data_IF_427380517909
#
_entry.id   IF_427380517909
#
_cell.length_a   1.000
_cell.length_b   1.000
_cell.length_c   1.000
_cell.angle_alpha   90.00
_cell.angle_beta   90.00
_cell.angle_gamma   90.00
#
_symmetry.space_group_name_H-M   'P 1'
#
loop_
_entity.id
_entity.type
_entity.pdbx_description
1 polymer ?
#
# COMPACT_ATOMS: atom_id res chain seq x y z
N UNK A 1 4.47 3.92 53.29
CA UNK A 1 3.74 2.62 52.83
C UNK A 1 2.76 1.62 52.76
N UNK A 2 1.57 2.94 52.74
CA UNK A 2 0.07 2.54 52.70
C UNK A 2 -0.84 2.13 51.50
N UNK A 3 -0.51 3.27 50.96
CA UNK A 3 -0.43 3.40 49.34
C UNK A 3 -0.28 2.09 48.27
N UNK A 4 0.83 1.75 48.63
CA UNK A 4 1.39 0.78 47.41
C UNK A 4 0.25 -0.62 47.78
N UNK A 5 -0.10 -0.86 48.64
CA UNK A 5 -0.33 -2.36 49.03
C UNK A 5 -2.22 -2.36 48.72
N UNK A 6 -2.72 -0.66 48.89
CA UNK A 6 -4.15 -1.04 48.16
C UNK A 6 -4.08 -0.86 46.27
N UNK A 7 -3.19 -0.82 45.61
CA UNK A 7 -3.16 -0.28 44.28
C UNK A 7 -2.38 -2.15 43.89
N UNK A 8 -1.53 -2.63 44.79
CA UNK A 8 -2.04 -4.41 44.59
C UNK A 8 -3.19 -4.96 44.81
N UNK A 9 -4.05 -4.75 45.48
CA UNK A 9 -4.82 -5.62 45.65
C UNK A 9 -6.00 -5.01 44.76
N UNK A 10 -6.14 -4.04 44.16
CA UNK A 10 -7.13 -3.78 43.28
C UNK A 10 -6.58 -4.18 42.08
N UNK A 11 -5.45 -4.37 41.40
CA UNK A 11 -4.84 -4.93 40.35
C UNK A 11 -5.32 -6.68 40.17
N UNK A 12 -5.09 -7.17 41.71
CA UNK A 12 -5.48 -8.27 41.56
C UNK A 12 -7.20 -9.12 41.52
N UNK A 13 -7.84 -8.11 41.90
CA UNK A 13 -8.79 -8.11 41.62
C UNK A 13 -10.07 -8.28 40.27
N UNK A 14 -9.57 -7.46 39.59
CA UNK A 14 -9.56 -7.65 37.88
C UNK A 14 -9.29 -8.77 37.03
N UNK A 15 -8.84 -9.52 37.37
CA UNK A 15 -7.95 -10.32 36.95
C UNK A 15 -8.72 -11.71 37.38
N UNK A 16 -10.38 -12.22 38.54
CA UNK A 16 -10.71 -13.15 39.03
C UNK A 16 -11.95 -13.28 37.96
N UNK A 17 -11.82 -12.70 37.18
CA UNK A 17 -13.33 -12.84 36.43
C UNK A 17 -13.65 -13.77 35.03
N UNK A 18 -12.67 -14.29 34.36
CA UNK A 18 -12.34 -15.00 33.36
C UNK A 18 -12.49 -16.17 33.52
N UNK A 19 -13.44 -16.75 34.55
CA UNK A 19 -13.49 -18.53 34.36
C UNK A 19 -15.54 -18.55 34.74
N UNK A 20 -15.97 -18.44 34.20
CA UNK A 20 -17.51 -18.49 34.51
C UNK A 20 -18.34 -18.48 33.26
N UNK A 21 -18.67 -19.95 32.69
CA UNK A 21 -19.56 -19.79 31.62
C UNK A 21 -19.24 -19.90 30.64
N UNK A 22 -19.62 -21.76 29.52
CA UNK A 22 -20.97 -22.02 30.37
C UNK A 22 -20.47 -23.53 29.83
N UNK A 23 -21.55 -24.23 30.79
CA UNK A 23 -22.09 -26.04 30.63
C UNK A 23 -23.09 -25.90 29.94
N UNK A 24 -23.44 -26.75 29.60
CA UNK A 24 -24.37 -27.24 28.59
C UNK A 24 -25.50 -27.49 29.60
N UNK A 25 -26.96 -26.97 28.93
CA UNK A 25 -28.25 -27.65 29.29
C UNK A 25 -29.07 -27.69 28.54
N UNK A 26 -29.74 -28.34 28.12
CA UNK A 26 -31.22 -28.61 27.15
C UNK A 26 -32.29 -27.25 27.28
N UNK A 27 -32.94 -27.05 26.27
CA UNK A 27 -34.15 -26.20 26.28
C UNK A 27 -34.67 -25.84 25.09
N UNK A 28 -35.45 -25.98 24.51
CA UNK A 28 -36.09 -25.86 22.94
C UNK A 28 -36.74 -24.43 23.64
N UNK A 29 -36.44 -23.28 22.87
CA UNK A 29 -37.18 -22.30 21.89
C UNK A 29 -36.48 -21.84 20.67
N UNK A 30 -37.53 -22.58 19.89
CA UNK A 30 -37.47 -21.61 18.48
C UNK A 30 -37.45 -20.00 18.42
N UNK A 31 -36.43 -19.49 17.79
CA UNK A 31 -36.02 -18.35 16.95
C UNK A 31 -35.39 -18.50 15.66
N UNK A 32 -36.17 -18.23 14.75
CA UNK A 32 -34.79 -18.02 13.81
C UNK A 32 -34.43 -16.95 13.82
N UNK A 33 -32.56 -16.50 13.94
CA UNK A 33 -32.56 -15.38 13.36
C UNK A 33 -30.99 -16.11 12.51
N UNK A 34 -30.99 -15.57 11.28
CA UNK A 34 -29.85 -15.87 10.18
C UNK A 34 -28.76 -15.36 10.26
N UNK A 35 -27.72 -16.34 11.18
CA UNK A 35 -26.27 -16.07 11.08
C UNK A 35 -26.08 -16.32 9.96
N UNK A 36 -25.43 -15.32 9.43
CA UNK A 36 -24.27 -15.40 8.42
C UNK A 36 -23.13 -15.87 8.73
N UNK A 37 -22.51 -17.36 8.87
CA UNK A 37 -21.31 -17.73 9.08
C UNK A 37 -20.00 -17.49 8.26
N UNK A 38 -19.34 -15.91 8.36
CA UNK A 38 -18.04 -15.89 7.75
C UNK A 38 -17.15 -17.09 7.78
N UNK A 39 -17.18 -17.73 6.88
CA UNK A 39 -15.99 -18.79 6.42
C UNK A 39 -14.27 -18.11 6.78
N UNK A 40 -14.06 -18.74 8.32
CA UNK A 40 -12.93 -18.49 8.84
C UNK A 40 -11.73 -19.23 8.53
N UNK A 41 -11.30 -18.97 7.10
CA UNK A 41 -10.35 -19.25 6.50
C UNK A 41 -9.46 -18.73 6.97
N UNK A 42 -8.59 -19.48 8.27
CA UNK A 42 -7.46 -19.61 9.04
C UNK A 42 -5.91 -20.48 7.99
N UNK A 43 -6.19 -19.90 6.67
CA UNK A 43 -4.83 -20.22 5.73
C UNK A 43 -3.87 -19.67 6.53
N UNK A 44 -2.90 -20.65 7.65
CA UNK A 44 -1.58 -19.78 8.17
C UNK A 44 -1.04 -20.16 6.83
N UNK A 45 -0.83 -18.97 6.14
CA UNK A 45 0.19 -18.56 5.58
C UNK A 45 1.44 -18.08 5.93
N UNK A 46 2.15 -19.27 6.02
CA UNK A 46 3.59 -18.95 6.32
C UNK A 46 4.40 -18.16 5.78
N UNK A 47 4.07 -16.66 6.01
CA UNK A 47 4.56 -15.27 6.05
C UNK A 47 6.20 -15.53 5.66
N UNK A 48 6.86 -15.47 4.62
CA UNK A 48 8.55 -15.14 4.11
C UNK A 48 9.01 -14.48 4.46
N UNK A 49 9.93 -14.42 5.67
CA UNK A 49 10.91 -13.75 6.19
C UNK A 49 11.79 -12.98 5.17
N UNK A 50 11.43 -12.14 4.57
CA UNK A 50 12.63 -11.48 3.61
C UNK A 50 13.64 -10.87 4.27
N UNK A 51 13.68 -10.42 5.41
CA UNK A 51 14.75 -9.96 6.56
C UNK A 51 15.94 -10.52 6.43
N UNK A 52 15.65 -11.63 6.57
CA UNK A 52 16.46 -13.36 6.40
C UNK A 52 17.21 -13.60 5.39
N UNK A 53 16.37 -12.33 4.19
CA UNK A 53 17.44 -12.90 2.59
C UNK A 53 18.61 -11.78 2.61
N UNK A 54 18.46 -10.44 3.48
CA UNK A 54 19.36 -9.70 3.34
C UNK A 54 20.49 -10.11 3.36
N UNK A 55 21.57 -9.31 3.13
CA UNK A 55 22.98 -9.67 3.53
C UNK A 55 23.67 -8.78 4.59
N UNK A 56 24.60 -9.33 5.52
CA UNK A 56 24.29 -8.69 6.95
C UNK A 56 25.32 -7.48 6.56
N UNK A 57 24.95 -6.15 6.84
CA UNK A 57 25.90 -4.89 6.90
C UNK A 57 25.42 -4.30 7.83
N UNK A 58 26.99 -3.15 8.14
CA UNK A 58 26.66 -2.48 9.40
C UNK A 58 27.06 -0.57 8.75
N UNK A 59 25.94 0.44 8.58
CA UNK A 59 26.12 1.72 8.29
C UNK A 59 26.59 2.44 9.02
N UNK A 60 27.19 2.03 10.28
CA UNK A 60 28.25 3.37 11.00
C UNK A 60 27.51 4.08 11.58
N UNK A 61 25.99 4.06 11.85
CA UNK A 61 25.03 4.92 12.24
C UNK A 61 25.11 6.16 11.28
N UNK A 62 25.04 5.67 9.92
CA UNK A 62 24.49 6.73 9.25
C UNK A 62 23.34 6.57 8.93
N UNK A 63 22.43 7.82 8.95
CA UNK A 63 21.04 7.56 8.00
C UNK A 63 21.10 7.73 6.75
N UNK A 64 19.65 6.90 6.43
CA UNK A 64 19.21 6.95 5.19
C UNK A 64 17.63 7.95 5.16
N UNK A 65 18.41 8.86 4.31
CA UNK A 65 17.27 10.01 3.96
C UNK A 65 16.61 10.00 2.69
N UNK A 66 14.97 9.60 2.57
CA UNK A 66 14.18 9.70 1.41
C UNK A 66 13.61 10.72 1.25
N UNK A 67 13.76 11.90 0.51
CA UNK A 67 13.13 13.02 0.10
C UNK A 67 11.18 12.24 -0.42
N UNK A 68 10.41 12.66 0.14
CA UNK A 68 8.98 12.03 0.13
C UNK A 68 8.29 13.02 0.04
N UNK A 69 6.86 13.01 -0.16
CA UNK A 69 5.82 13.66 -0.74
C UNK A 69 5.00 13.88 0.74
N UNK A 70 4.97 15.17 1.25
CA UNK A 70 4.39 15.36 2.84
C UNK A 70 2.96 14.51 2.68
N UNK A 71 1.94 14.12 1.55
CA UNK A 71 0.63 13.79 2.10
C UNK A 71 1.38 12.01 1.97
N UNK A 72 2.32 11.52 1.99
CA UNK A 72 2.82 10.07 1.64
C UNK A 72 3.83 9.72 2.61
N UNK A 73 4.46 10.36 3.45
CA UNK A 73 5.59 10.22 4.40
C UNK A 73 5.12 9.20 5.41
N UNK A 74 4.27 8.93 6.15
CA UNK A 74 3.54 7.36 6.78
C UNK A 74 4.05 6.83 5.44
N UNK A 75 4.01 5.92 5.17
CA UNK A 75 4.44 4.93 3.83
C UNK A 75 6.07 4.70 4.37
N UNK A 76 6.86 6.24 4.19
CA UNK A 76 8.52 5.37 5.00
C UNK A 76 8.55 5.63 6.12
N UNK A 77 7.79 5.97 7.25
CA UNK A 77 8.24 6.06 8.88
C UNK A 77 7.01 6.87 9.16
N UNK A 78 6.71 5.93 10.60
CA UNK A 78 6.08 6.57 11.58
C UNK A 78 6.72 6.80 12.79
N UNK A 79 6.07 7.65 13.65
CA UNK A 79 7.09 7.86 15.15
C UNK A 79 7.43 6.74 16.51
N UNK A 80 5.90 6.01 15.78
CA UNK A 80 5.49 5.29 17.61
C UNK A 80 4.13 4.22 16.95
N UNK A 81 4.38 3.15 17.40
CA UNK A 81 3.05 2.42 17.27
C UNK A 81 1.82 2.56 18.13
N UNK A 82 0.66 2.94 17.64
CA UNK A 82 -0.37 3.33 18.07
C UNK A 82 -1.67 2.36 17.67
N UNK A 83 -1.37 1.44 18.05
CA UNK A 83 -2.25 -0.13 17.60
C UNK A 83 -3.40 0.31 16.39
N UNK A 84 -2.44 1.15 15.22
CA UNK A 84 -3.21 0.53 13.64
C UNK A 84 -2.44 -0.31 13.21
N UNK A 85 -2.53 -1.57 12.51
CA UNK A 85 -2.37 -2.66 12.04
C UNK A 85 -1.09 -2.37 11.17
N UNK A 86 -0.93 -1.00 10.30
CA UNK A 86 -0.12 -0.84 8.89
C UNK A 86 1.12 0.19 9.87
N UNK A 87 0.74 0.74 10.52
CA UNK A 87 1.52 1.84 11.22
C UNK A 87 2.24 1.24 12.21
N UNK A 88 1.93 0.12 13.00
CA UNK A 88 2.55 -0.93 14.07
C UNK A 88 3.97 -1.39 13.25
N UNK A 89 3.05 -1.79 12.26
CA UNK A 89 4.09 -2.91 11.06
C UNK A 89 5.31 -1.69 10.48
N UNK A 90 4.86 -0.44 9.98
CA UNK A 90 5.85 -0.03 9.43
C UNK A 90 6.88 0.63 10.75
N UNK A 91 6.34 0.85 11.83
CA UNK A 91 7.19 1.38 12.85
C UNK A 91 8.39 -0.29 13.09
N UNK A 92 8.32 -1.17 13.47
CA UNK A 92 8.58 -2.46 13.58
C UNK A 92 9.47 -2.70 12.33
N UNK A 93 8.96 -2.62 11.19
CA UNK A 93 9.72 -2.83 9.83
C UNK A 93 11.00 -1.73 9.97
N UNK A 94 10.83 -0.51 10.37
CA UNK A 94 11.95 0.36 10.46
C UNK A 94 13.34 -0.11 11.72
N UNK A 95 12.62 0.04 13.35
CA UNK A 95 13.18 -0.36 13.53
C UNK A 95 14.24 -1.87 13.56
N UNK A 96 13.38 -2.77 12.97
CA UNK A 96 14.49 -3.83 12.81
C UNK A 96 15.28 -3.64 12.01
N UNK A 97 15.25 -3.18 10.93
CA UNK A 97 16.69 -2.62 9.76
C UNK A 97 17.23 -1.87 10.53
N UNK A 98 16.80 -0.73 11.60
CA UNK A 98 18.15 0.10 12.15
C UNK A 98 18.14 -0.32 13.38
N UNK A 99 18.09 -1.06 13.72
CA UNK A 99 18.61 -1.93 14.69
C UNK A 99 20.12 -3.30 14.35
N UNK A 100 19.59 -4.03 13.34
CA UNK A 100 20.26 -4.53 12.38
C UNK A 100 21.40 -4.41 11.59
N UNK A 101 20.99 -2.84 10.94
CA UNK A 101 21.75 -2.60 9.79
C UNK A 101 22.68 -1.53 10.66
N UNK A 102 22.71 -0.56 12.19
CA UNK A 102 23.00 0.50 12.45
C UNK A 102 22.69 1.73 12.10
N UNK A 103 21.39 1.34 11.57
CA UNK A 103 21.40 2.94 10.65
C UNK A 103 20.26 3.82 11.12
N UNK A 104 19.91 4.63 10.65
CA UNK A 104 18.64 5.61 10.89
C UNK A 104 17.57 5.72 9.56
N UNK A 105 16.59 5.21 9.62
CA UNK A 105 15.58 5.85 8.46
C UNK A 105 15.14 7.43 9.09
N UNK A 106 15.47 7.91 7.92
CA UNK A 106 14.51 8.98 8.13
C UNK A 106 13.80 9.69 6.75
N UNK A 107 13.04 10.83 6.54
CA UNK A 107 12.32 11.13 5.65
C UNK A 107 12.63 12.81 5.41
N UNK A 108 12.58 13.70 4.32
CA UNK A 108 12.56 15.09 4.34
C UNK A 108 11.14 14.91 3.29
N UNK A 109 10.02 15.50 4.10
CA UNK A 109 8.84 15.45 3.34
C UNK A 109 8.58 17.08 2.70
N UNK A 110 8.19 17.32 1.57
CA UNK A 110 7.68 18.62 0.67
C UNK A 110 6.27 18.31 -0.20
N UNK A 111 5.57 19.38 -0.17
CA UNK A 111 4.49 18.98 -0.93
C UNK A 111 4.62 18.50 -2.37
N UNK A 112 3.65 17.15 -3.13
CA UNK A 112 4.21 16.43 -3.59
C UNK A 112 2.76 16.20 -4.70
N UNK A 113 2.07 16.76 -4.48
CA UNK A 113 0.71 16.98 -5.23
C UNK A 113 1.10 16.99 -6.52
N UNK A 114 -0.47 16.70 -7.31
CA UNK A 114 -0.25 17.41 -8.94
C UNK A 114 0.21 18.63 -9.49
N UNK A 115 -0.61 19.52 -8.49
CA UNK A 115 -0.29 21.12 -8.74
C UNK A 115 1.34 21.27 -8.41
N UNK A 116 2.14 20.77 -7.53
CA UNK A 116 3.73 20.80 -6.49
C UNK A 116 4.52 20.30 -7.61
N UNK A 117 4.16 19.58 -8.56
CA UNK A 117 5.38 18.38 -9.61
C UNK A 117 6.45 18.83 -9.87
N UNK A 118 6.07 21.04 -10.30
CA UNK A 118 7.24 21.18 -10.81
C UNK A 118 8.32 21.93 -9.49
N UNK A 119 7.89 22.15 -8.46
CA UNK A 119 8.62 22.55 -6.94
C UNK A 119 9.16 21.23 -7.12
N UNK A 120 8.64 19.97 -6.41
CA UNK A 120 9.34 18.74 -6.42
C UNK A 120 10.70 18.19 -7.48
N UNK A 121 10.35 18.39 -8.67
CA UNK A 121 11.67 18.62 -9.81
C UNK A 121 12.37 19.28 -9.08
N UNK A 122 11.73 20.52 -9.19
CA UNK A 122 13.11 21.82 -8.73
C UNK A 122 14.04 21.39 -7.56
N UNK A 123 13.27 20.42 -6.49
CA UNK A 123 13.65 20.44 -5.69
C UNK A 123 15.15 19.36 -5.59
N UNK A 124 14.63 18.14 -6.38
CA UNK A 124 15.63 17.26 -6.80
C UNK A 124 16.65 17.50 -7.46
N UNK A 125 16.47 18.37 -8.25
CA UNK A 125 17.44 18.88 -9.88
C UNK A 125 18.06 19.79 -9.30
N UNK A 126 17.77 20.65 -7.92
CA UNK A 126 18.86 21.33 -7.29
C UNK A 126 19.74 20.53 -6.62
N UNK A 127 19.26 19.66 -5.73
CA UNK A 127 20.35 18.79 -4.67
C UNK A 127 21.72 18.06 -5.76
N UNK A 128 20.68 17.96 -7.08
CA UNK A 128 21.77 16.97 -8.00
C UNK A 128 23.24 17.84 -8.57
N UNK A 129 22.46 19.28 -8.85
CA UNK A 129 23.34 20.19 -9.37
C UNK A 129 24.22 20.55 -8.56
N UNK A 130 23.51 20.61 -6.88
CA UNK A 130 24.59 21.35 -5.95
C UNK A 130 25.69 19.95 -5.62
N UNK A 131 25.17 18.98 -6.24
CA UNK A 131 26.52 17.73 -5.15
C UNK A 131 25.70 17.31 -3.94
N UNK A 132 24.54 17.82 -3.56
CA UNK A 132 23.97 17.44 -2.31
C UNK A 132 23.81 16.25 -1.99
N UNK A 133 24.28 15.65 -1.06
CA UNK A 133 23.95 14.14 -0.40
C UNK A 133 22.79 14.04 0.78
N UNK A 134 22.18 14.96 1.11
CA UNK A 134 20.84 15.43 2.13
C UNK A 134 19.88 13.91 1.47
N UNK A 135 19.74 13.24 0.47
CA UNK A 135 18.91 12.36 0.21
C UNK A 135 19.29 11.01 -0.55
N UNK A 136 18.95 10.17 -0.06
CA UNK A 136 19.67 8.67 -0.48
C UNK A 136 18.53 7.84 -1.48
N UNK A 137 17.35 7.95 -0.88
CA UNK A 137 16.39 7.66 -2.25
C UNK A 137 15.43 8.41 -2.63
N UNK A 138 14.20 8.67 -3.22
CA UNK A 138 12.97 9.48 -3.65
C UNK A 138 12.11 8.76 -3.79
N UNK A 139 10.65 9.08 -3.06
CA UNK A 139 9.77 8.62 -2.86
C UNK A 139 9.05 9.75 -3.23
N UNK A 140 8.74 9.04 -4.97
CA UNK A 140 7.70 10.19 -5.86
C UNK A 140 6.92 9.61 -6.64
N UNK A 141 5.91 10.31 -7.28
CA UNK A 141 4.91 9.79 -8.33
C UNK A 141 5.68 10.00 -9.43
N UNK A 142 5.29 8.57 -10.21
CA UNK A 142 6.09 8.23 -10.46
C UNK A 142 5.94 9.16 -12.55
N UNK A 143 4.54 9.69 -12.85
CA UNK A 143 4.32 10.56 -14.02
C UNK A 143 4.75 11.67 -13.86
N UNK A 144 5.22 12.56 -13.20
CA UNK A 144 6.24 13.85 -12.74
C UNK A 144 7.79 13.29 -12.29
N UNK A 145 7.97 12.09 -11.68
CA UNK A 145 8.85 11.80 -11.35
C UNK A 145 10.16 11.10 -12.86
N UNK A 146 9.45 10.71 -14.00
CA UNK A 146 10.15 10.41 -14.96
C UNK A 146 10.46 11.39 -15.77
N UNK A 147 10.40 12.59 -16.04
CA UNK A 147 11.32 13.62 -16.87
C UNK A 147 12.56 13.67 -15.72
N UNK A 148 12.91 13.63 -14.39
CA UNK A 148 13.93 13.38 -13.68
C UNK A 148 14.97 12.27 -13.90
N UNK A 149 14.58 11.40 -14.33
CA UNK A 149 15.62 9.94 -14.83
C UNK A 149 16.16 10.21 -16.28
N UNK A 150 15.11 10.88 -17.08
CA UNK A 150 16.06 11.43 -18.79
C UNK A 150 16.81 12.34 -19.03
N UNK A 151 16.86 13.05 -17.38
CA UNK A 151 18.09 14.33 -17.47
C UNK A 151 18.94 13.70 -16.52
N UNK A 152 19.57 12.70 -15.97
CA UNK A 152 20.31 11.95 -15.69
C UNK A 152 20.02 12.66 -14.02
N UNK A 153 19.36 12.77 -13.38
CA UNK A 153 19.23 12.93 -12.25
C UNK A 153 18.91 11.75 -11.03
N UNK A 154 18.70 10.83 -11.83
CA UNK A 154 18.25 9.55 -10.71
C UNK A 154 19.59 8.43 -11.36
N UNK A 155 19.99 7.60 -10.36
CA UNK A 155 20.95 6.24 -10.62
C UNK A 155 19.77 5.08 -10.78
N UNK A 156 20.25 4.26 -11.97
CA UNK A 156 19.43 3.31 -12.15
C UNK A 156 19.44 2.32 -10.84
N UNK A 157 18.32 1.92 -10.39
CA UNK A 157 18.16 1.11 -9.26
C UNK A 157 18.67 -0.34 -9.39
N UNK A 158 18.35 -0.95 -10.81
CA UNK A 158 19.23 -2.10 -11.22
C UNK A 158 20.44 -2.39 -11.50
N UNK A 159 21.38 -1.21 -11.48
CA UNK A 159 22.46 -1.02 -11.34
C UNK A 159 23.26 -1.15 -9.41
N UNK A 160 22.63 -1.08 -8.70
CA UNK A 160 23.16 -0.72 -7.17
C UNK A 160 22.88 -2.47 -7.05
N UNK A 161 24.13 -3.02 -7.03
CA UNK A 161 24.41 -4.53 -6.50
C UNK A 161 23.79 -5.09 -5.43
N UNK A 162 23.41 -4.39 -4.12
CA UNK A 162 22.49 -4.93 -3.25
C UNK A 162 20.83 -5.10 -3.89
N UNK A 163 20.70 -3.95 -4.79
CA UNK A 163 18.96 -4.09 -4.94
C UNK A 163 18.66 -5.17 -5.48
N UNK A 164 17.92 -6.28 -5.12
CA UNK A 164 17.27 -7.25 -5.99
C UNK A 164 16.07 -7.13 -6.09
N UNK A 165 15.86 -6.44 -7.86
CA UNK A 165 14.91 -6.34 -8.71
C UNK A 165 13.97 -7.37 -8.83
N UNK A 166 14.48 -8.60 -8.58
CA UNK A 166 13.66 -9.84 -9.13
C UNK A 166 13.20 -10.64 -7.77
N UNK A 167 12.85 -9.89 -6.66
CA UNK A 167 12.19 -9.72 -5.92
C UNK A 167 10.70 -10.38 -5.32
N UNK A 168 10.54 -10.93 -4.91
CA UNK A 168 8.85 -11.10 -5.01
C UNK A 168 7.78 -10.10 -4.62
N UNK A 169 8.59 -9.20 -3.46
CA UNK A 169 7.59 -7.92 -3.06
C UNK A 169 7.91 -6.84 -4.01
N UNK A 170 8.00 -7.07 -5.29
CA UNK A 170 8.36 -5.96 -6.12
C UNK A 170 7.02 -6.60 -7.13
N UNK A 171 6.55 -5.46 -8.05
CA UNK A 171 5.52 -5.57 -8.95
C UNK A 171 6.14 -6.00 -10.47
N UNK A 172 6.82 -7.18 -10.83
CA UNK A 172 7.25 -7.75 -11.73
C UNK A 172 6.67 -7.29 -12.88
N UNK A 173 6.02 -6.91 -13.75
CA UNK A 173 5.07 -6.24 -14.66
C UNK A 173 5.68 -4.81 -14.64
N UNK A 174 5.73 -4.04 -13.08
CA UNK A 174 6.25 -2.99 -13.56
C UNK A 174 7.79 -2.51 -13.33
N UNK A 175 8.61 -3.48 -13.06
CA UNK A 175 10.30 -3.70 -13.23
C UNK A 175 10.20 -3.99 -15.17
N UNK A 176 9.37 -4.69 -15.33
CA UNK A 176 9.59 -5.30 -17.14
C UNK A 176 9.32 -3.99 -18.22
N UNK A 177 8.40 -3.34 -17.57
CA UNK A 177 7.50 -2.16 -18.90
C UNK A 177 8.28 -1.08 -18.69
N UNK A 178 8.99 -0.49 -16.84
CA UNK A 178 9.68 0.62 -16.80
C UNK A 178 11.46 0.39 -16.83
N UNK A 179 11.81 -0.72 -17.31
CA UNK A 179 13.30 -0.95 -17.88
C UNK A 179 13.50 0.23 -19.15
N UNK A 180 13.84 0.81 -19.33
CA UNK A 180 14.20 1.73 -20.20
C UNK A 180 15.81 1.77 -20.78
N UNK A 181 15.95 1.09 -21.98
CA UNK A 181 17.38 0.73 -22.42
C UNK A 181 18.52 -0.22 -21.66
N UNK A 182 17.90 -0.70 -20.45
CA UNK A 182 18.32 -1.68 -19.57
C UNK A 182 18.76 -0.88 -18.40
N UNK A 183 18.05 -0.14 -18.16
CA UNK A 183 18.03 0.72 -16.98
C UNK A 183 16.64 1.04 -16.09
N UNK A 184 16.45 0.46 -14.89
CA UNK A 184 15.62 0.90 -14.02
C UNK A 184 15.36 2.12 -13.22
N UNK A 185 14.41 3.13 -13.41
CA UNK A 185 14.65 4.28 -12.57
C UNK A 185 13.74 4.17 -11.46
N UNK A 186 12.79 3.81 -11.18
CA UNK A 186 11.05 3.48 -10.87
C UNK A 186 11.23 1.70 -10.21
N UNK A 187 10.38 1.87 -9.05
CA UNK A 187 9.87 0.40 -8.62
C UNK A 187 9.25 0.42 -7.73
N UNK A 188 7.75 -0.39 -7.75
CA UNK A 188 6.61 -0.49 -7.03
C UNK A 188 6.76 -1.53 -6.11
N UNK A 189 6.02 -2.11 -5.09
CA UNK A 189 5.86 -2.93 -4.20
C UNK A 189 5.10 -3.00 -3.01
N UNK A 190 5.45 -4.03 -2.25
CA UNK A 190 4.70 -3.90 -1.05
C UNK A 190 4.88 -2.58 0.04
N UNK A 191 6.22 -2.16 0.09
CA UNK A 191 6.69 -0.60 0.63
C UNK A 191 5.45 0.71 0.28
N UNK A 192 4.92 0.34 -0.95
CA UNK A 192 3.94 1.64 -1.62
C UNK A 192 2.18 1.03 -1.50
N UNK A 193 2.34 1.83 -0.08
CA UNK A 193 0.79 1.57 0.03
C UNK A 193 -0.55 2.51 -0.67
N UNK A 194 0.19 3.16 -1.17
CA UNK A 194 -0.51 3.70 -2.14
C UNK A 194 -0.77 2.71 -3.28
N UNK A 195 -0.29 1.83 -3.75
CA UNK A 195 -0.37 0.71 -4.72
C UNK A 195 -1.82 0.39 -4.31
N UNK A 196 -2.27 0.22 -3.04
CA UNK A 196 -3.13 -0.97 -2.32
C UNK A 196 -4.43 0.34 -2.45
N UNK A 197 -4.02 1.48 -1.97
CA UNK A 197 -5.08 2.55 -1.46
C UNK A 197 -5.67 3.62 -2.79
N UNK A 198 -4.88 3.31 -3.49
CA UNK A 198 -5.28 4.17 -5.12
C UNK A 198 -5.66 2.89 -5.97
N UNK A 199 -5.94 1.86 -5.99
CA UNK A 199 -5.98 1.21 -6.94
C UNK A 199 -8.07 1.72 -7.73
N UNK A 200 -7.97 1.74 -8.93
CA UNK A 200 -9.07 1.92 -9.69
C UNK A 200 -9.50 0.91 -9.46
N UNK A 201 -11.05 1.39 -9.34
CA UNK A 201 -12.16 0.55 -9.43
C UNK A 201 -13.41 0.25 -10.57
N UNK A 202 -13.82 -0.08 -11.59
CA UNK A 202 -14.77 0.06 -12.56
C UNK A 202 -16.14 0.17 -11.28
N UNK A 203 -17.10 1.01 -11.39
CA UNK A 203 -18.45 1.00 -10.48
C UNK A 203 -19.46 1.11 -11.72
N UNK A 204 -20.75 0.58 -11.77
CA UNK A 204 -21.46 0.38 -12.50
C UNK A 204 -22.83 0.04 -11.88
N UNK A 205 -24.13 1.09 -12.64
CA UNK A 205 -25.07 1.37 -12.55
C UNK A 205 -26.17 0.01 -12.87
N UNK A 206 -26.54 -0.52 -11.75
CA UNK A 206 -26.79 -1.73 -11.55
C UNK A 206 -28.63 -2.02 -12.04
N UNK A 207 -29.30 -0.44 -11.85
CA UNK A 207 -30.39 -0.33 -12.87
C UNK A 207 -30.24 0.16 -13.91
N UNK A 208 -29.45 0.57 -14.57
CA UNK A 208 -29.22 0.47 -16.25
C UNK A 208 -28.92 -0.19 -16.70
N UNK A 209 -27.88 -1.31 -15.74
CA UNK A 209 -27.67 -2.99 -16.59
C UNK A 209 -28.70 -3.93 -16.77
N UNK A 210 -29.90 -3.53 -15.63
CA UNK A 210 -31.07 -4.02 -15.71
C UNK A 210 -31.91 -3.57 -17.05
N UNK A 211 -31.87 -2.51 -17.22
CA UNK A 211 -32.76 -1.80 -18.15
C UNK A 211 -32.44 -2.08 -19.58
N UNK A 212 -31.13 -2.24 -20.03
CA UNK A 212 -29.90 -2.91 -20.83
C UNK A 212 -30.13 -4.16 -21.10
N UNK A 213 -30.72 -4.87 -20.21
CA UNK A 213 -30.45 -6.43 -20.03
C UNK A 213 -28.95 -7.01 -20.07
N UNK A 214 -27.84 -5.96 -19.17
CA UNK A 214 -26.47 -6.12 -19.49
C UNK A 214 -26.11 -7.48 -18.73
N UNK A 215 -25.72 -8.76 -19.16
CA UNK A 215 -25.17 -9.53 -18.30
C UNK A 215 -24.61 -8.66 -17.21
N UNK A 216 -24.67 -9.57 -16.00
CA UNK A 216 -24.24 -9.16 -14.71
C UNK A 216 -22.76 -9.25 -14.63
N UNK A 217 -22.47 -8.04 -14.44
CA UNK A 217 -20.60 -7.48 -14.73
C UNK A 217 -19.74 -8.39 -13.41
N UNK A 218 -20.40 -8.49 -12.27
CA UNK A 218 -19.60 -9.55 -11.48
C UNK A 218 -18.96 -10.86 -11.94
N UNK A 219 -20.19 -11.52 -12.78
CA UNK A 219 -19.86 -12.65 -13.09
C UNK A 219 -19.01 -12.47 -14.22
N UNK A 220 -19.15 -11.67 -15.26
CA UNK A 220 -18.49 -11.01 -16.55
C UNK A 220 -16.70 -11.21 -16.02
N UNK A 221 -16.65 -10.41 -14.75
CA UNK A 221 -15.33 -10.07 -13.58
C UNK A 221 -15.19 -11.67 -13.54
N UNK A 222 -15.86 -12.42 -12.96
CA UNK A 222 -15.48 -13.63 -12.01
C UNK A 222 -15.14 -14.82 -13.26
N UNK A 223 -15.31 -14.54 -14.13
CA UNK A 223 -15.23 -15.83 -15.21
C UNK A 223 -14.05 -15.23 -15.99
N UNK A 224 -13.52 -13.84 -16.48
CA UNK A 224 -12.56 -13.43 -16.72
C UNK A 224 -12.88 -13.13 -17.99
N UNK A 225 -13.79 -12.71 -18.69
CA UNK A 225 -14.89 -12.12 -19.90
C UNK A 225 -14.51 -10.44 -19.32
N UNK A 226 -14.50 -9.43 -18.85
CA UNK A 226 -14.45 -8.18 -18.38
C UNK A 226 -12.49 -7.82 -18.92
N UNK A 227 -13.44 -7.53 -20.54
CA UNK A 227 -12.04 -6.84 -20.99
C UNK A 227 -12.14 -5.47 -21.36
N UNK A 228 -11.55 -5.13 -22.15
CA UNK A 228 -11.25 -3.74 -22.60
C UNK A 228 -12.71 -3.44 -23.80
N UNK A 229 -12.59 -4.09 -24.19
CA UNK A 229 -13.82 -4.70 -25.45
C UNK A 229 -15.03 -4.98 -24.94
N UNK A 230 -15.05 -5.22 -23.92
CA UNK A 230 -16.09 -5.66 -23.32
C UNK A 230 -16.84 -4.38 -22.73
N UNK A 231 -16.01 -3.53 -22.08
CA UNK A 231 -15.97 -2.26 -21.80
C UNK A 231 -16.30 -1.37 -22.88
N UNK A 232 -15.84 -0.86 -23.70
CA UNK A 232 -16.60 -0.13 -25.08
C UNK A 232 -17.68 -0.85 -25.56
N UNK A 233 -17.88 -2.40 -25.53
CA UNK A 233 -18.97 -2.72 -26.63
C UNK A 233 -20.40 -1.69 -24.97
N UNK A 234 -19.97 -2.39 -23.92
CA UNK A 234 -21.08 -1.90 -22.92
C UNK A 234 -21.43 -0.34 -23.38
N UNK A 235 -20.32 0.16 -23.02
CA UNK A 235 -20.62 1.85 -22.84
C UNK A 235 -21.66 2.50 -24.28
N UNK A 236 -21.01 1.74 -25.61
CA UNK A 236 -21.44 1.95 -26.86
C UNK A 236 -23.14 1.50 -26.43
N UNK A 237 -23.36 0.19 -25.98
CA UNK A 237 -24.70 -0.51 -25.92
C UNK A 237 -25.72 0.78 -25.30
N UNK A 238 -24.85 1.05 -23.80
CA UNK A 238 -25.65 2.49 -22.67
C UNK A 238 -26.17 4.00 -23.32
N UNK A 239 -24.87 4.51 -24.51
CA UNK A 239 -24.77 5.61 -25.51
C UNK A 239 -25.53 5.96 -25.98
N UNK A 240 -26.90 4.95 -26.34
CA UNK A 240 -27.84 5.27 -27.18
C UNK A 240 -28.17 6.53 -27.56
N UNK A 241 -28.15 6.87 -28.44
CA UNK A 241 -28.90 8.37 -28.55
C UNK A 241 -30.52 8.60 -28.88
N UNK A 242 -30.75 8.78 -27.16
CA UNK A 242 -31.88 8.45 -26.93
C UNK A 242 -33.02 9.57 -27.25
N UNK A 243 -32.51 10.53 -28.19
CA UNK A 243 -32.77 12.16 -28.51
C UNK A 243 -33.66 12.06 -29.66
N UNK A 244 -32.50 11.06 -30.60
CA UNK A 244 -32.35 10.90 -31.88
C UNK A 244 -31.91 12.58 -33.13
N UNK A 245 -30.76 13.11 -32.04
CA UNK A 245 -30.02 14.40 -32.95
C UNK A 245 -28.81 14.35 -33.41
N UNK A 246 -28.15 12.72 -33.12
CA UNK A 246 -27.00 12.54 -34.04
C UNK A 246 -25.94 12.76 -33.06
N UNK A 247 -26.20 12.93 -31.93
CA UNK A 247 -25.03 13.62 -30.98
C UNK A 247 -24.94 12.23 -29.91
N UNK A 248 -24.11 11.69 -29.37
CA UNK A 248 -23.88 10.88 -28.26
C UNK A 248 -23.51 11.79 -26.88
N UNK A 249 -24.93 11.95 -26.20
CA UNK A 249 -24.77 12.25 -24.92
C UNK A 249 -23.49 11.38 -24.09
N UNK A 250 -22.62 11.88 -23.78
CA UNK A 250 -21.69 11.33 -23.02
C UNK A 250 -21.45 11.95 -21.24
#
# INVERSE_FOLDING_TARGET
MTRKIISLLLAFSLLAVTFAGCAEKSGKQTDAADTSQTPTDTETETRVDYFATLPDYDFGGKTCTFLCRTELEHEIAVEAEDGEIVNDAIFKRNMRIEEAYNTKITYHAIPGSWADAASFQSAVTKAVNAGDSSYDAIAIYMAYGAPLASQGNYYALNKIPTININADWWVQSLVENNTVYGNLYFIIGDLSLTMWSYIYAIFFNKQLAADYNIENPYQTVKYGNWTLDRLIELSKLVSSDVNSDGKYDL
#
